data_IF_566307329810
#
_entry.id   IF_566307329810
#
_cell.length_a   1.000
_cell.length_b   1.000
_cell.length_c   1.000
_cell.angle_alpha   90.00
_cell.angle_beta   90.00
_cell.angle_gamma   90.00
#
_symmetry.space_group_name_H-M   'P 1'
#
loop_
_entity.id
_entity.type
_entity.pdbx_description
1 polymer ?
#
# COMPACT_ATOMS: atom_id res chain seq x y z
N UNK A 1 -26.14 24.85 15.77
CA UNK A 1 -25.58 24.55 14.88
C UNK A 1 -25.52 22.85 14.40
N UNK A 2 -26.15 22.41 13.58
CA UNK A 2 -26.89 20.66 13.41
C UNK A 2 -25.14 20.15 12.93
N UNK A 3 -25.02 19.62 13.53
CA UNK A 3 -23.46 18.37 13.08
C UNK A 3 -24.00 17.92 11.82
N UNK A 4 -23.23 18.64 10.31
CA UNK A 4 -23.49 18.26 8.35
C UNK A 4 -23.29 16.80 9.27
N UNK A 5 -23.82 16.11 8.55
CA UNK A 5 -23.37 14.74 7.86
C UNK A 5 -22.78 14.45 7.08
N UNK A 6 -21.18 14.34 7.40
CA UNK A 6 -19.84 14.27 7.12
C UNK A 6 -19.55 13.36 7.04
N UNK A 7 -20.63 12.57 5.83
CA UNK A 7 -20.85 11.25 5.14
C UNK A 7 -21.11 10.77 3.62
N UNK A 8 -20.65 10.50 3.13
CA UNK A 8 -20.97 9.82 1.37
C UNK A 8 -20.05 11.44 0.76
N UNK A 9 -20.91 12.58 0.84
CA UNK A 9 -20.57 13.75 -0.25
C UNK A 9 -19.61 14.54 -0.79
N UNK A 10 -18.50 13.99 0.18
CA UNK A 10 -16.99 14.51 0.33
C UNK A 10 -16.45 13.87 -0.44
N UNK A 11 -16.72 12.41 -0.23
CA UNK A 11 -15.71 11.19 -0.89
C UNK A 11 -15.13 11.17 -2.48
N UNK A 12 -16.52 11.13 -2.99
CA UNK A 12 -16.43 11.15 -4.26
C UNK A 12 -15.39 12.29 -4.71
N UNK A 13 -15.67 13.44 -4.21
CA UNK A 13 -14.37 14.49 -5.00
C UNK A 13 -13.04 14.45 -4.98
N UNK A 14 -12.84 13.87 -3.88
CA UNK A 14 -11.38 13.18 -3.78
C UNK A 14 -10.76 12.29 -4.20
N UNK A 15 -11.67 11.10 -4.29
CA UNK A 15 -11.35 9.91 -5.36
C UNK A 15 -11.31 10.84 -6.71
N UNK A 16 -11.46 11.69 -7.55
CA UNK A 16 -12.02 12.57 -8.58
C UNK A 16 -10.37 12.94 -8.81
N UNK A 17 -10.41 13.33 -7.78
CA UNK A 17 -8.85 14.97 -7.40
C UNK A 17 -7.72 13.39 -7.41
N UNK A 18 -8.09 12.61 -6.81
CA UNK A 18 -6.47 11.59 -6.78
C UNK A 18 -7.01 10.89 -8.07
N UNK A 19 -8.08 10.74 -9.04
CA UNK A 19 -7.67 9.84 -9.98
C UNK A 19 -7.31 11.04 -11.26
N UNK A 20 -7.40 12.83 -11.21
CA UNK A 20 -6.70 13.51 -12.00
C UNK A 20 -5.39 13.29 -11.72
N UNK A 21 -4.99 13.61 -10.61
CA UNK A 21 -3.24 13.37 -9.56
C UNK A 21 -2.82 12.37 -10.50
N UNK A 22 -3.42 11.38 -10.21
CA UNK A 22 -2.39 10.40 -10.71
C UNK A 22 -2.37 10.41 -12.70
N UNK A 23 -3.74 10.51 -13.15
CA UNK A 23 -3.59 10.54 -14.29
C UNK A 23 -2.67 11.52 -15.17
N UNK A 24 -2.59 12.99 -14.60
CA UNK A 24 -1.76 13.84 -14.33
C UNK A 24 -0.24 13.69 -14.37
N UNK A 25 0.13 12.44 -13.22
CA UNK A 25 1.49 11.94 -12.87
C UNK A 25 1.47 11.41 -13.84
N UNK A 26 0.95 10.13 -14.61
CA UNK A 26 1.45 9.35 -15.20
C UNK A 26 1.85 9.74 -16.86
N UNK A 27 0.85 10.87 -17.07
CA UNK A 27 1.05 11.85 -17.99
C UNK A 27 2.13 12.74 -18.77
N UNK A 28 2.42 13.28 -17.62
CA UNK A 28 3.76 14.35 -17.17
C UNK A 28 4.87 12.98 -17.41
N UNK A 29 4.95 11.62 -16.31
CA UNK A 29 6.28 10.65 -16.84
C UNK A 29 6.37 10.28 -18.08
N UNK A 30 5.05 10.10 -18.75
CA UNK A 30 5.05 9.93 -20.44
C UNK A 30 5.58 11.33 -20.84
N UNK A 31 5.11 12.06 -20.88
CA UNK A 31 5.66 13.63 -21.98
C UNK A 31 7.15 13.61 -21.56
N UNK A 32 7.90 13.17 -20.34
CA UNK A 32 9.41 13.81 -19.30
C UNK A 32 8.88 14.97 -19.35
N UNK A 33 7.78 15.59 -19.14
CA UNK A 33 7.46 16.87 -17.98
C UNK A 33 7.59 16.94 -16.39
N UNK A 34 8.88 17.00 -15.92
CA UNK A 34 9.34 16.70 -14.73
C UNK A 34 8.65 17.81 -13.84
N UNK A 35 8.56 18.54 -13.99
CA UNK A 35 7.72 19.53 -13.06
C UNK A 35 5.83 18.91 -12.96
N UNK A 36 5.57 18.60 -13.94
CA UNK A 36 4.62 17.91 -13.82
C UNK A 36 4.36 16.75 -12.62
N UNK A 37 5.24 15.98 -12.77
CA UNK A 37 5.76 14.74 -11.66
C UNK A 37 5.58 15.42 -10.15
N UNK A 38 6.92 16.63 -10.37
CA UNK A 38 6.94 17.08 -8.96
C UNK A 38 5.99 17.56 -8.29
N UNK A 39 4.77 18.18 -8.88
CA UNK A 39 3.50 18.71 -8.67
C UNK A 39 2.43 17.58 -8.76
N UNK A 40 1.91 16.82 -9.28
CA UNK A 40 0.97 15.66 -9.02
C UNK A 40 1.42 14.57 -7.74
N UNK A 41 2.57 13.69 -8.02
CA UNK A 41 3.38 13.13 -6.98
C UNK A 41 2.57 13.54 -5.80
N UNK A 42 3.19 14.43 -5.61
CA UNK A 42 2.95 14.88 -3.58
C UNK A 42 1.39 14.69 -3.51
N UNK A 43 0.57 15.12 -4.34
CA UNK A 43 -0.85 15.51 -4.09
C UNK A 43 -1.65 13.66 -3.89
N UNK A 44 -0.86 12.78 -4.24
CA UNK A 44 -1.32 11.49 -4.64
C UNK A 44 -2.06 10.70 -3.05
N UNK A 45 -1.05 10.24 -2.00
CA UNK A 45 -1.39 10.06 -1.32
C UNK A 45 -2.26 10.73 -0.40
N UNK A 46 -1.76 12.29 -0.17
CA UNK A 46 -2.56 13.19 0.66
C UNK A 46 -4.14 12.52 0.41
N UNK A 47 -4.56 13.02 -0.93
CA UNK A 47 -5.66 13.24 -1.40
C UNK A 47 -6.73 11.59 -1.14
N UNK A 48 -5.89 10.64 -1.55
CA UNK A 48 -5.82 9.13 -0.78
C UNK A 48 -6.40 8.57 0.86
N UNK A 49 -5.33 9.70 1.55
CA UNK A 49 -5.55 9.70 2.88
C UNK A 49 -6.56 10.42 3.57
N UNK A 50 -6.81 11.38 2.60
CA UNK A 50 -8.32 12.76 2.86
C UNK A 50 -9.30 11.84 2.45
N UNK A 51 -9.85 10.95 1.44
CA UNK A 51 -10.73 10.21 1.31
C UNK A 51 -10.92 8.83 2.56
N UNK A 52 -10.10 8.33 3.10
CA UNK A 52 -10.00 7.52 3.82
C UNK A 52 -10.60 8.11 5.01
N UNK A 53 -10.10 9.17 5.66
CA UNK A 53 -10.80 10.13 6.39
C UNK A 53 -12.31 10.34 6.45
N UNK A 54 -12.61 11.00 5.41
CA UNK A 54 -14.40 10.83 5.13
C UNK A 54 -14.72 9.67 5.07
N UNK A 55 -14.28 9.12 4.63
CA UNK A 55 -15.30 7.16 5.18
C UNK A 55 -14.95 6.89 6.61
N UNK A 56 -14.37 7.63 7.41
CA UNK A 56 -14.34 6.97 8.70
C UNK A 56 -13.12 5.54 8.74
N UNK A 57 -12.60 6.10 8.09
CA UNK A 57 -11.35 4.50 7.97
C UNK A 57 -10.51 4.35 8.86
N UNK A 58 -9.55 3.26 9.16
CA UNK A 58 -9.22 2.65 10.22
C UNK A 58 -7.62 4.19 10.13
N UNK A 59 -7.36 4.59 11.57
CA UNK A 59 -6.19 5.92 11.71
C UNK A 59 -4.73 4.81 11.50
N UNK A 60 -4.32 3.19 11.34
CA UNK A 60 -3.64 3.20 10.97
C UNK A 60 -2.90 3.00 9.46
N UNK A 61 -4.31 2.75 8.75
CA UNK A 61 -4.46 3.44 7.11
C UNK A 61 -4.08 4.80 6.81
N UNK A 62 -4.47 5.69 7.26
CA UNK A 62 -4.26 7.14 7.26
C UNK A 62 -2.56 7.48 7.44
N UNK A 63 -1.71 6.55 8.83
CA UNK A 63 -0.92 6.63 8.65
C UNK A 63 0.26 5.75 7.80
N UNK A 64 -0.15 5.02 7.40
CA UNK A 64 0.42 4.20 6.12
C UNK A 64 0.76 5.09 4.93
N UNK A 65 -0.49 5.84 4.70
CA UNK A 65 -0.61 6.53 3.16
C UNK A 65 0.21 8.31 3.09
N UNK A 66 0.47 8.79 5.13
CA UNK A 66 0.98 10.10 4.89
C UNK A 66 2.60 9.32 4.90
N UNK A 67 3.02 8.25 5.77
CA UNK A 67 4.47 7.92 5.30
C UNK A 67 4.64 7.68 4.01
N UNK A 68 4.18 6.56 3.38
CA UNK A 68 3.95 6.88 1.59
C UNK A 68 4.18 8.28 1.31
N UNK A 69 3.08 9.12 1.71
CA UNK A 69 3.77 10.80 1.16
C UNK A 69 5.15 10.87 1.34
N UNK A 70 5.58 10.86 2.72
CA UNK A 70 6.52 11.56 2.95
C UNK A 70 8.29 10.73 2.09
N UNK A 71 7.34 9.14 2.00
CA UNK A 71 8.68 8.79 1.09
C UNK A 71 8.51 9.11 -0.27
N UNK A 72 7.65 9.71 -1.30
CA UNK A 72 6.75 9.76 -2.38
C UNK A 72 8.00 10.88 -2.51
N UNK A 73 7.64 12.47 -1.44
CA UNK A 73 7.95 13.88 -1.45
C UNK A 73 9.98 13.35 -1.17
N UNK A 74 10.33 12.33 -0.46
CA UNK A 74 11.88 12.46 -0.58
C UNK A 74 12.63 11.85 -1.33
N UNK A 75 11.74 10.63 -2.41
CA UNK A 75 12.22 10.11 -3.32
C UNK A 75 12.00 10.90 -5.06
N UNK A 76 11.67 12.38 -4.54
CA UNK A 76 11.83 13.81 -5.59
C UNK A 76 13.73 14.37 -5.92
N UNK A 77 14.13 14.47 -4.50
CA UNK A 77 15.25 14.71 -4.31
C UNK A 77 16.28 13.76 -4.76
N UNK A 78 17.22 13.89 -5.83
CA UNK A 78 18.03 12.91 -6.22
C UNK A 78 19.46 12.95 -5.09
N UNK A 79 19.48 12.71 -4.32
CA UNK A 79 20.77 12.40 -3.25
C UNK A 79 20.16 11.10 -2.20
N UNK A 80 21.27 9.97 -2.33
CA UNK A 80 21.44 8.85 -1.19
C UNK A 80 20.97 9.09 0.27
N UNK A 81 20.85 9.78 0.89
CA UNK A 81 20.39 10.55 1.68
C UNK A 81 18.57 10.75 2.09
N UNK A 82 18.12 11.14 1.09
CA UNK A 82 16.83 11.45 0.73
C UNK A 82 16.25 10.10 0.21
N UNK A 83 16.65 9.45 -0.45
CA UNK A 83 16.47 7.76 -1.11
C UNK A 83 16.50 6.94 0.16
N UNK A 84 17.67 7.09 1.52
CA UNK A 84 17.37 6.22 2.31
C UNK A 84 16.00 6.71 3.43
N UNK A 85 16.31 7.99 3.55
CA UNK A 85 15.27 8.76 4.30
C UNK A 85 13.62 8.22 3.84
N UNK A 86 13.64 8.39 2.73
CA UNK A 86 12.31 8.33 1.91
C UNK A 86 12.12 6.55 1.88
N UNK A 87 13.03 5.40 1.66
CA UNK A 87 12.79 4.15 2.17
C UNK A 87 12.32 4.06 3.63
N UNK A 88 13.18 4.17 4.21
CA UNK A 88 12.63 4.51 5.26
C UNK A 88 11.01 5.26 5.98
N UNK A 89 10.46 6.61 5.43
CA UNK A 89 8.97 6.53 5.74
C UNK A 89 8.26 5.31 4.93
N UNK A 90 8.53 4.79 3.85
CA UNK A 90 8.28 3.56 3.35
C UNK A 90 7.94 2.11 4.18
N UNK A 91 8.94 2.34 4.84
CA UNK A 91 8.75 0.82 5.70
C UNK A 91 8.37 1.49 7.03
N UNK A 92 8.16 2.47 7.53
CA UNK A 92 7.08 3.20 8.68
C UNK A 92 5.81 2.48 7.99
N UNK A 93 5.62 3.30 7.14
CA UNK A 93 4.29 2.83 6.68
C UNK A 93 3.91 1.36 6.27
N UNK A 94 5.00 0.33 5.47
CA UNK A 94 4.72 -0.96 6.30
C UNK A 94 4.25 -1.52 7.16
N UNK A 95 4.88 -0.95 8.25
CA UNK A 95 4.68 -1.10 9.59
C UNK A 95 3.48 -0.73 9.69
N UNK A 96 2.81 0.31 9.35
CA UNK A 96 1.06 0.51 9.77
C UNK A 96 0.36 -0.12 8.87
N UNK A 97 0.71 -0.95 7.89
CA UNK A 97 -0.03 -2.12 7.03
C UNK A 97 -0.10 -3.01 8.17
N UNK A 98 1.07 -3.64 8.11
CA UNK A 98 0.97 -5.10 8.93
C UNK A 98 0.20 -4.91 10.37
N UNK A 99 0.76 -3.95 10.67
CA UNK A 99 -0.35 -4.13 12.25
C UNK A 99 -2.15 -3.64 12.08
N UNK A 100 -2.58 -2.85 10.62
CA UNK A 100 -3.85 -3.09 10.30
C UNK A 100 -4.47 -4.45 9.87
N UNK A 101 -3.57 -5.28 9.09
CA UNK A 101 -3.39 -6.55 8.29
C UNK A 101 -3.55 -7.43 9.92
N UNK A 102 -2.74 -7.26 10.64
CA UNK A 102 -3.46 -8.31 11.80
C UNK A 102 -4.16 -8.17 13.05
N UNK A 103 -4.77 -7.14 12.93
CA UNK A 103 -6.82 -6.67 13.45
C UNK A 103 -7.74 -7.04 12.32
N UNK A 104 -7.53 -6.71 11.53
CA UNK A 104 -8.47 -6.65 10.59
C UNK A 104 -8.65 -8.57 9.42
N UNK A 105 -7.32 -8.65 9.30
CA UNK A 105 -7.11 -10.30 8.24
C UNK A 105 -7.80 -10.88 8.83
N UNK A 106 -8.53 -11.99 8.10
CA UNK A 106 -9.23 -13.20 8.80
C UNK A 106 -7.54 -14.34 8.93
N UNK A 107 -7.80 -15.11 10.33
CA UNK A 107 -6.59 -16.25 10.54
C UNK A 107 -7.14 -17.10 9.53
N UNK A 108 -7.04 -17.28 8.39
CA UNK A 108 -7.15 -18.50 7.52
C UNK A 108 -5.77 -19.38 7.10
N UNK A 109 -5.83 -20.21 7.23
CA UNK A 109 -4.67 -21.24 7.21
C UNK A 109 -4.37 -20.77 5.81
N UNK A 110 -2.82 -20.43 5.81
CA UNK A 110 -2.43 -19.63 4.48
C UNK A 110 -1.97 -21.40 3.09
N UNK A 111 -2.38 -21.46 2.32
CA UNK A 111 -1.91 -22.30 1.62
C UNK A 111 -0.19 -22.38 1.68
N UNK A 112 0.61 -23.52 2.02
CA UNK A 112 1.85 -23.43 1.99
C UNK A 112 2.75 -23.10 0.34
N UNK A 113 2.14 -23.28 -0.65
CA UNK A 113 2.20 -23.06 -1.67
C UNK A 113 2.11 -20.89 -2.10
N UNK A 114 1.52 -20.25 -1.03
CA UNK A 114 1.66 -19.00 -1.08
C UNK A 114 3.05 -18.24 -0.09
N UNK A 115 3.09 -19.50 1.42
CA UNK A 115 4.46 -18.81 2.03
C UNK A 115 5.46 -18.98 1.16
N UNK A 116 5.84 -20.23 0.25
CA UNK A 116 6.97 -20.24 -0.80
C UNK A 116 6.67 -19.17 -1.80
N UNK A 117 5.81 -19.01 -1.78
CA UNK A 117 5.84 -18.07 -3.33
C UNK A 117 6.30 -16.54 -2.86
N UNK A 118 5.99 -15.80 -2.21
CA UNK A 118 6.54 -14.88 -1.51
C UNK A 118 8.00 -15.03 -0.86
N UNK A 119 8.55 -16.28 0.03
CA UNK A 119 9.82 -16.65 0.29
C UNK A 119 10.98 -16.61 -0.90
N UNK A 120 10.17 -17.39 -2.00
CA UNK A 120 11.19 -17.16 -3.03
C UNK A 120 11.32 -15.96 -3.80
N UNK A 121 10.29 -15.03 -3.50
CA UNK A 121 10.26 -13.95 -4.74
C UNK A 121 11.10 -13.05 -3.48
N UNK A 122 11.00 -13.05 -2.30
CA UNK A 122 12.08 -12.70 -1.50
C UNK A 122 13.20 -12.73 -1.95
N UNK A 123 14.14 -14.09 -1.40
CA UNK A 123 15.31 -14.91 -1.83
C UNK A 123 15.74 -14.62 -3.26
N UNK A 124 15.04 -14.61 -4.59
CA UNK A 124 15.73 -14.42 -6.08
C UNK A 124 15.82 -13.18 -5.73
N UNK A 125 14.80 -12.27 -5.41
CA UNK A 125 15.40 -10.89 -5.42
C UNK A 125 16.47 -10.13 -4.92
N UNK A 126 16.68 -10.67 -3.73
CA UNK A 126 17.78 -10.23 -2.72
C UNK A 126 18.72 -10.96 -3.37
N UNK A 127 18.94 -12.10 -3.80
CA UNK A 127 20.12 -12.67 -4.39
C UNK A 127 20.75 -12.56 -5.42
N UNK A 128 19.67 -11.96 -6.36
CA UNK A 128 20.29 -11.71 -7.85
C UNK A 128 20.51 -10.28 -7.69
N UNK A 129 20.21 -8.74 -6.94
CA UNK A 129 20.56 -7.94 -6.86
C UNK A 129 21.61 -7.84 -6.14
N UNK A 130 21.79 -8.38 -4.99
CA UNK A 130 22.96 -8.75 -4.29
C UNK A 130 24.47 -8.06 -4.99
N UNK A 131 24.91 -8.92 -5.56
CA UNK A 131 26.27 -8.54 -6.46
C UNK A 131 26.20 -6.93 -7.25
N UNK A 132 25.01 -6.25 -7.73
CA UNK A 132 25.26 -4.75 -8.04
C UNK A 132 24.58 -4.26 -7.84
N UNK A 133 24.40 -4.34 -6.02
CA UNK A 133 24.00 -3.45 -5.78
C UNK A 133 25.03 -2.63 -5.01
N UNK A 134 25.23 -0.88 -4.18
CA UNK A 134 25.90 -0.50 -4.25
C UNK A 134 26.21 -0.81 -2.39
N UNK A 135 27.63 -1.32 -2.06
CA UNK A 135 28.03 -1.90 -0.42
C UNK A 135 26.91 -1.65 0.81
N UNK A 136 26.92 0.03 0.68
CA UNK A 136 26.54 0.58 1.89
C UNK A 136 24.75 0.33 1.05
N UNK A 137 24.32 0.19 0.31
CA UNK A 137 22.89 -0.53 0.30
C UNK A 137 22.26 -1.70 0.19
N UNK A 138 23.09 -3.01 0.01
CA UNK A 138 22.44 -3.63 0.40
C UNK A 138 21.71 -4.55 1.84
N UNK A 139 22.38 -3.88 2.68
CA UNK A 139 21.82 -3.84 4.20
C UNK A 139 19.90 -3.49 4.15
N UNK A 140 19.82 -2.30 3.92
CA UNK A 140 18.92 -1.19 3.81
C UNK A 140 17.81 -2.40 2.56
N UNK A 141 18.23 -2.11 1.59
CA UNK A 141 17.47 -2.45 0.15
C UNK A 141 17.00 -4.41 0.86
N UNK A 142 17.66 -5.14 1.81
CA UNK A 142 17.60 -6.28 2.18
C UNK A 142 16.33 -5.98 3.19
N UNK A 143 16.70 -5.36 4.41
CA UNK A 143 15.41 -5.56 5.74
C UNK A 143 14.58 -5.01 4.96
N UNK A 144 14.24 -3.78 3.87
CA UNK A 144 13.22 -3.19 3.31
C UNK A 144 12.62 -3.97 2.43
N UNK A 145 12.81 -5.30 1.87
CA UNK A 145 12.55 -6.00 0.73
C UNK A 145 11.79 -6.97 1.57
N UNK A 146 12.59 -7.25 2.73
CA UNK A 146 11.80 -8.49 3.70
C UNK A 146 10.15 -8.02 4.09
N UNK A 147 10.98 -6.71 4.66
CA UNK A 147 9.02 -5.98 5.49
C UNK A 147 8.20 -5.69 4.53
N UNK A 148 8.28 -5.46 3.03
CA UNK A 148 7.83 -4.78 2.16
C UNK A 148 7.15 -6.80 1.60
N UNK A 149 7.98 -7.44 1.39
CA UNK A 149 7.15 -8.84 1.34
C UNK A 149 6.29 -9.05 2.24
N UNK A 150 6.75 -8.97 3.80
CA UNK A 150 5.72 -9.24 4.65
C UNK A 150 4.34 -8.72 4.59
N UNK A 151 4.67 -7.56 4.03
CA UNK A 151 3.09 -6.84 4.11
C UNK A 151 2.36 -7.05 3.07
N UNK A 152 2.94 -7.47 1.94
CA UNK A 152 2.17 -8.01 0.54
C UNK A 152 2.00 -9.22 0.86
N UNK A 153 2.75 -10.15 1.41
CA UNK A 153 1.59 -11.31 1.81
C UNK A 153 1.10 -11.16 3.20
N UNK A 154 0.95 -10.39 3.91
CA UNK A 154 0.18 -9.85 4.86
C UNK A 154 -1.61 -9.56 4.44
N UNK A 155 -1.44 -8.10 3.17
CA UNK A 155 -2.39 -7.87 2.19
C UNK A 155 -3.22 -9.48 1.99
N UNK A 156 -2.95 -10.26 1.55
CA UNK A 156 -3.55 -11.98 1.39
C UNK A 156 -4.63 -12.15 2.32
N UNK A 157 -4.85 -11.49 3.44
CA UNK A 157 -5.76 -12.13 4.69
C UNK A 157 -6.77 -11.28 4.50
N UNK A 158 -7.14 -10.45 3.95
CA UNK A 158 -8.12 -8.89 3.68
C UNK A 158 -8.83 -9.48 2.14
N UNK A 159 -8.10 -10.29 1.50
CA UNK A 159 -8.84 -11.10 0.22
C UNK A 159 -8.02 -10.53 -1.06
N UNK A 160 -8.42 -10.72 -2.23
CA UNK A 160 -8.01 -10.67 -3.49
C UNK A 160 -7.27 -9.32 -4.03
N UNK A 161 -8.58 -8.35 -3.78
CA UNK A 161 -8.24 -7.15 -3.71
C UNK A 161 -7.12 -6.14 -3.33
N UNK A 162 -7.26 -6.67 -1.63
CA UNK A 162 -5.91 -6.29 -1.26
C UNK A 162 -4.64 -6.87 -1.39
N UNK A 163 -4.52 -8.42 -1.61
CA UNK A 163 -3.66 -9.00 -2.08
C UNK A 163 -2.79 -8.38 -3.15
N UNK A 164 -3.68 -8.22 -4.35
CA UNK A 164 -3.78 -7.91 -5.73
C UNK A 164 -2.45 -6.17 -5.39
N UNK A 165 -3.30 -5.60 -4.60
CA UNK A 165 -2.56 -4.46 -3.97
C UNK A 165 -0.92 -4.26 -3.46
N UNK A 166 -0.87 -5.29 -2.48
CA UNK A 166 0.36 -5.75 -2.05
C UNK A 166 1.42 -6.39 -2.81
N UNK A 167 1.02 -7.37 -4.00
CA UNK A 167 1.76 -7.62 -4.95
C UNK A 167 1.93 -6.57 -5.83
N UNK A 168 1.07 -5.27 -6.06
CA UNK A 168 1.60 -4.11 -6.98
C UNK A 168 2.55 -3.62 -6.27
N UNK A 169 2.54 -3.33 -5.05
CA UNK A 169 3.41 -2.69 -4.49
C UNK A 169 5.05 -3.68 -4.52
N UNK A 170 5.08 -4.54 -4.12
CA UNK A 170 6.34 -5.51 -3.77
C UNK A 170 6.74 -5.42 -5.35
N UNK A 171 5.87 -5.22 -6.74
CA UNK A 171 6.61 -5.24 -7.79
C UNK A 171 7.47 -3.98 -8.09
N UNK A 172 6.49 -2.28 -7.51
CA UNK A 172 6.74 -1.10 -7.92
C UNK A 172 8.16 -1.21 -7.22
N UNK A 173 8.29 -1.84 -6.26
CA UNK A 173 10.11 -1.89 -5.31
C UNK A 173 10.80 -2.13 -5.50
N UNK A 174 10.75 -3.55 -6.42
CA UNK A 174 11.58 -4.25 -6.95
C UNK A 174 12.24 -3.46 -8.19
N UNK A 175 10.99 -2.71 -9.08
CA UNK A 175 11.84 -1.84 -10.03
C UNK A 175 12.26 -0.71 -9.43
N UNK A 176 12.22 -0.11 -8.74
CA UNK A 176 12.98 1.02 -8.14
C UNK A 176 14.65 0.26 -7.67
N UNK A 177 14.16 -1.17 -6.83
CA UNK A 177 15.35 -1.75 -6.55
C UNK A 177 16.19 -2.37 -7.69
N UNK A 178 15.77 -2.39 -8.89
CA UNK A 178 16.63 -3.15 -10.17
C UNK A 178 17.39 -1.37 -10.60
N UNK A 179 16.59 -0.54 -10.92
CA UNK A 179 17.16 1.08 -10.84
C UNK A 179 18.70 1.09 -10.29
N UNK A 180 18.69 0.54 -8.74
CA UNK A 180 19.94 1.03 -7.77
C UNK A 180 20.41 -0.21 -8.56
N UNK A 181 20.06 -1.21 -9.31
CA UNK A 181 21.43 -2.48 -9.51
C UNK A 181 21.87 -1.93 -10.35
N UNK A 182 21.61 -0.98 -11.79
CA UNK A 182 21.77 -0.47 -12.88
C UNK A 182 21.34 -1.65 -13.65
N UNK A 183 20.25 -2.14 -13.43
CA UNK A 183 19.77 -3.09 -14.38
C UNK A 183 19.00 -2.17 -15.54
N UNK A 184 19.17 -3.49 -16.76
CA UNK A 184 18.22 -2.61 -18.06
C UNK A 184 16.76 -2.56 -17.24
N UNK A 185 16.34 -1.40 -17.69
CA UNK A 185 14.92 -1.03 -17.31
C UNK A 185 14.40 -0.73 -19.05
N UNK A 186 12.87 -1.00 -18.60
CA UNK A 186 11.88 -0.59 -19.80
C UNK A 186 12.10 1.46 -20.25
N UNK A 187 11.73 1.49 -21.28
CA UNK A 187 11.57 2.64 -21.12
C UNK A 187 10.89 3.59 -20.38
N UNK A 188 10.85 4.54 -19.69
CA UNK A 188 10.48 5.56 -18.85
C UNK A 188 10.15 4.95 -17.44
N UNK A 189 11.20 4.38 -16.98
CA UNK A 189 11.02 3.21 -15.57
C UNK A 189 10.09 3.74 -14.57
N UNK A 190 10.18 5.29 -14.46
CA UNK A 190 9.23 5.89 -13.52
C UNK A 190 7.70 5.98 -13.73
N UNK A 191 7.45 5.37 -15.01
CA UNK A 191 5.94 5.61 -15.15
C UNK A 191 5.73 4.23 -14.78
N UNK A 192 6.66 3.11 -14.99
CA UNK A 192 6.00 1.90 -14.72
C UNK A 192 6.13 1.81 -13.00
N UNK A 193 6.91 2.17 -12.49
CA UNK A 193 7.04 2.38 -11.00
C UNK A 193 5.55 3.29 -10.78
N UNK A 194 5.05 4.14 -10.61
CA UNK A 194 4.11 5.43 -10.25
C UNK A 194 2.89 4.31 -10.54
N UNK A 195 2.56 4.02 -11.83
CA UNK A 195 1.50 3.26 -12.48
C UNK A 195 1.36 1.97 -11.53
N UNK A 196 2.66 0.96 -10.91
CA UNK A 196 2.24 0.05 -10.26
C UNK A 196 1.61 0.11 -9.19
N UNK A 197 2.91 1.32 -8.06
CA UNK A 197 2.35 2.03 -6.67
C UNK A 197 0.99 2.67 -6.33
N UNK A 198 0.91 3.74 -7.43
CA UNK A 198 -0.82 4.24 -7.70
C UNK A 198 -1.78 3.36 -7.57
N UNK A 199 -1.93 1.80 -8.26
CA UNK A 199 -2.43 0.75 -8.85
C UNK A 199 -2.72 -0.10 -7.10
N UNK A 200 -1.24 0.04 -6.32
CA UNK A 200 -0.88 -0.54 -5.17
C UNK A 200 -1.68 -0.35 -4.02
N UNK A 201 -1.09 0.99 -3.81
CA UNK A 201 -2.34 2.17 -2.78
C UNK A 201 -4.15 1.99 -3.32
N UNK A 202 -4.19 2.15 -3.96
CA UNK A 202 -5.77 2.48 -4.16
C UNK A 202 -6.42 0.81 -3.93
N UNK A 203 -5.90 -0.25 -4.13
CA UNK A 203 -6.62 -1.23 -4.19
C UNK A 203 -6.24 -1.55 -2.57
N UNK A 204 -4.72 -1.53 -1.79
CA UNK A 204 -5.00 -1.64 -0.43
C UNK A 204 -5.96 -0.92 0.09
N UNK A 205 -6.29 0.13 -0.03
CA UNK A 205 -6.89 1.13 0.44
C UNK A 205 -8.27 0.74 0.14
N UNK A 206 -8.40 0.40 -1.15
CA UNK A 206 -10.16 -0.73 -1.07
C UNK A 206 -9.99 -1.81 -0.13
N UNK A 207 -9.10 -2.83 -0.14
CA UNK A 207 -9.21 -3.71 0.53
C UNK A 207 -9.63 -3.95 1.61
N UNK A 208 -8.48 -2.99 2.63
CA UNK A 208 -9.32 -2.68 3.98
C UNK A 208 -10.72 -1.97 4.20
N UNK A 209 -10.54 -1.31 3.25
CA UNK A 209 -12.22 -0.99 3.70
C UNK A 209 -13.23 -1.70 3.39
N UNK A 210 -13.05 -2.40 2.30
CA UNK A 210 -14.22 -3.69 1.96
C UNK A 210 -14.10 -4.90 3.49
N UNK A 211 -12.91 -5.36 3.45
CA UNK A 211 -12.81 -6.30 4.70
C UNK A 211 -13.62 -5.30 6.13
N UNK A 212 -12.94 -4.19 6.27
CA UNK A 212 -14.08 -3.69 7.71
C UNK A 212 -15.52 -3.72 7.59
N UNK A 213 -16.21 -3.59 6.44
CA UNK A 213 -17.42 -3.58 6.40
C UNK A 213 -18.28 -4.98 6.35
N UNK A 214 -17.60 -5.96 5.79
CA UNK A 214 -17.73 -7.36 6.34
C UNK A 214 -17.65 -7.85 7.77
N UNK A 215 -16.79 -7.21 8.19
CA UNK A 215 -16.01 -7.53 9.53
C UNK A 215 -17.86 -7.12 10.48
N UNK A 216 -17.59 -5.67 9.74
CA UNK A 216 -19.14 -4.97 10.44
C UNK A 216 -19.92 -5.64 10.80
N UNK A 217 -20.48 -6.11 9.50
CA UNK A 217 -21.94 -6.74 9.09
C UNK A 217 -21.80 -7.99 9.58
N UNK A 218 -20.90 -8.88 9.88
CA UNK A 218 -21.07 -9.91 10.11
C UNK A 218 -21.19 -9.91 12.14
N UNK A 219 -20.18 -8.63 12.71
CA UNK A 219 -20.76 -8.71 13.91
C UNK A 219 -22.18 -8.26 14.17
N UNK A 220 -23.03 -7.05 13.04
CA UNK A 220 -24.25 -6.63 13.48
C UNK A 220 -25.34 -7.74 13.39
N UNK A 221 -24.82 -8.97 12.40
CA UNK A 221 -25.73 -9.87 12.58
C UNK A 221 -25.87 -11.00 13.25
N UNK A 222 -24.75 -11.18 14.28
CA UNK A 222 -24.72 -12.34 15.18
C UNK A 222 -25.33 -11.60 16.50
N UNK A 223 -25.49 -10.22 16.69
CA UNK A 223 -25.90 -9.68 18.11
C UNK A 223 -27.53 -9.05 17.36
N UNK A 224 -28.08 -9.67 16.16
CA UNK A 224 -29.34 -9.78 15.82
C UNK A 224 -29.81 -11.09 16.07
N UNK A 225 -29.21 -11.92 16.96
CA UNK A 225 -29.54 -13.76 16.27
C UNK A 225 -30.34 -13.88 18.18
N UNK A 226 -31.42 -13.85 17.96
CA UNK A 226 -32.12 -13.61 19.33
C UNK A 226 -31.48 -15.28 20.06
N UNK A 227 -31.38 -14.78 21.72
CA UNK A 227 -30.45 -15.81 22.67
C UNK A 227 -31.76 -17.26 22.71
N UNK A 228 -31.85 -17.89 22.27
CA UNK A 228 -32.87 -19.26 22.50
C UNK A 228 -32.23 -19.40 23.46
N UNK A 229 -33.75 -19.53 24.57
CA UNK A 229 -33.75 -20.21 25.87
C UNK A 229 -33.20 -21.63 26.23
N UNK A 230 -32.84 -21.87 26.95
CA UNK A 230 -31.77 -22.90 27.25
C UNK A 230 -33.03 -24.04 27.70
N UNK A 231 -32.65 -25.37 26.64
CA UNK A 231 -34.18 -26.34 26.27
C UNK A 231 -33.78 -26.33 28.09
N UNK A 232 -35.18 -26.24 28.46
CA UNK A 232 -34.74 -27.44 30.18
C UNK A 232 -35.34 -28.84 30.03
N UNK A 233 -34.40 -29.74 29.33
CA UNK A 233 -34.22 -30.86 29.67
C UNK A 233 -35.35 -31.47 30.90
N UNK A 234 -36.75 -32.04 30.43
CA UNK A 234 -37.49 -32.74 31.61
C UNK A 234 -37.10 -34.29 31.97
#
# INVERSE_FOLDING_TARGET
MSPASVGPARAKPLLAAFALAAAGDLAALLAGWDAGHTVCKPLLMPLLAGYVLTVKGPRPLIAALLFGWGGDTLLLFDADPAFLAGMGSFAAGHICYLALFKRHGTPRARGAWLVAAYATALIATVALLWPDLPPDMRGPVAGYSLLLTAMAFGATRLGLTAAAGGALFLLSDTLIATGVAEWPQAPRPDFWIMLTYIAAQFLLVSGVLKARLTSESAVATRSAEPTSPPRTRA
#
